data_IF_993365578756
#
_entry.id   IF_993365578756
#
_cell.length_a   1.000
_cell.length_b   1.000
_cell.length_c   1.000
_cell.angle_alpha   90.00
_cell.angle_beta   90.00
_cell.angle_gamma   90.00
#
_symmetry.space_group_name_H-M   'P 1'
#
loop_
_entity.id
_entity.type
_entity.pdbx_description
1 polymer ?
#
# COMPACT_ATOMS: atom_id res chain seq x y z
N UNK A 1 10.70 -18.34 13.41
CA UNK A 1 9.27 -16.83 13.60
C UNK A 1 9.41 -16.05 15.01
N UNK A 2 8.63 -14.81 15.14
CA UNK A 2 8.28 -14.49 16.75
C UNK A 2 7.40 -15.26 17.43
N UNK A 3 6.90 -15.46 18.46
CA UNK A 3 6.23 -15.56 19.17
C UNK A 3 5.03 -14.64 19.45
N UNK A 4 4.07 -15.16 20.21
CA UNK A 4 3.06 -14.34 20.21
C UNK A 4 3.02 -13.29 21.08
N UNK A 5 4.09 -13.53 22.37
CA UNK A 5 5.19 -12.19 23.04
C UNK A 5 5.68 -11.17 22.60
N UNK A 6 5.99 -11.60 21.46
CA UNK A 6 7.28 -10.42 20.75
C UNK A 6 6.14 -10.24 20.07
N UNK A 7 4.70 -10.77 19.48
CA UNK A 7 3.89 -9.39 18.92
C UNK A 7 3.07 -8.38 19.85
N UNK A 8 3.00 -8.30 21.31
CA UNK A 8 2.52 -7.58 21.82
C UNK A 8 3.01 -6.14 21.80
N UNK A 9 4.01 -6.25 21.45
CA UNK A 9 4.17 -4.69 21.25
C UNK A 9 3.52 -4.00 20.39
N UNK A 10 3.19 -4.87 19.31
CA UNK A 10 2.08 -3.79 18.42
C UNK A 10 0.62 -3.65 18.61
N UNK A 11 0.20 -4.18 19.78
CA UNK A 11 -0.97 -4.05 20.56
C UNK A 11 -2.32 -4.54 19.69
N UNK A 12 -3.30 -3.56 19.22
CA UNK A 12 -4.25 -3.98 18.62
C UNK A 12 -4.34 -4.59 17.12
N UNK A 13 -2.91 -3.66 16.62
CA UNK A 13 -2.59 -4.01 15.24
C UNK A 13 -2.10 -5.55 14.87
N UNK A 14 -1.41 -6.10 15.55
CA UNK A 14 -0.83 -7.50 15.84
C UNK A 14 -1.61 -8.50 15.02
N UNK A 15 -2.52 -8.85 15.42
CA UNK A 15 -3.47 -9.78 14.63
C UNK A 15 -3.54 -9.66 12.76
N UNK A 16 -3.51 -8.23 12.58
CA UNK A 16 -2.90 -7.56 11.02
C UNK A 16 -1.85 -7.08 10.41
N UNK A 17 -0.77 -7.81 11.25
CA UNK A 17 0.34 -7.75 11.26
C UNK A 17 0.86 -9.48 10.99
N UNK A 18 0.69 -10.06 11.68
CA UNK A 18 1.33 -11.59 11.67
C UNK A 18 0.04 -12.48 12.68
N UNK A 19 -0.29 -13.24 12.16
CA UNK A 19 -1.32 -14.14 13.04
C UNK A 19 -1.00 -15.02 14.07
N UNK A 20 -1.75 -15.28 15.06
CA UNK A 20 -1.45 -16.04 16.39
C UNK A 20 -0.30 -17.46 16.18
N UNK A 21 0.35 -17.40 16.93
CA UNK A 21 1.27 -18.48 16.74
C UNK A 21 0.71 -19.91 16.37
N UNK A 22 -0.56 -20.35 17.30
CA UNK A 22 -1.31 -21.46 17.41
C UNK A 22 -2.22 -21.18 15.46
N UNK A 23 -2.49 -20.93 15.61
CA UNK A 23 -3.01 -20.58 14.36
C UNK A 23 -1.75 -20.88 12.88
N UNK A 24 -0.82 -20.46 13.12
CA UNK A 24 0.38 -20.58 12.02
C UNK A 24 0.69 -21.87 12.21
N UNK A 25 0.81 -22.87 13.32
CA UNK A 25 1.23 -23.92 13.59
C UNK A 25 0.16 -24.76 12.76
N UNK A 26 -1.10 -24.61 13.50
CA UNK A 26 -2.25 -25.33 12.84
C UNK A 26 -2.20 -25.06 11.26
N UNK A 27 -1.98 -24.40 10.87
CA UNK A 27 -2.12 -24.02 9.02
C UNK A 27 -0.79 -24.77 8.50
N UNK A 28 0.39 -24.61 9.03
CA UNK A 28 1.38 -25.10 8.88
C UNK A 28 1.71 -27.12 8.90
N UNK A 29 1.09 -27.30 9.35
CA UNK A 29 0.80 -28.82 9.64
C UNK A 29 0.11 -29.29 8.73
N UNK A 30 -1.19 -28.65 8.35
CA UNK A 30 -1.62 -29.34 7.41
C UNK A 30 -1.36 -30.45 6.22
N UNK A 31 -2.21 -31.46 6.20
CA UNK A 31 -1.75 -32.58 5.14
C UNK A 31 -1.82 -32.26 3.95
N UNK A 32 -0.64 -32.48 3.32
CA UNK A 32 -0.05 -32.26 1.93
C UNK A 32 0.94 -32.95 1.27
N UNK A 33 0.54 -32.91 -0.26
CA UNK A 33 1.37 -34.50 -1.21
C UNK A 33 1.65 -33.60 -1.92
N UNK A 34 3.10 -32.94 -1.78
CA UNK A 34 3.83 -32.29 -3.08
C UNK A 34 3.69 -32.80 -4.69
N UNK A 35 3.93 -34.42 -4.25
CA UNK A 35 3.44 -34.71 -6.26
C UNK A 35 2.12 -34.28 -6.51
N UNK A 36 0.93 -34.42 -6.06
CA UNK A 36 -0.17 -33.76 -6.28
C UNK A 36 -0.84 -32.74 -6.19
N UNK A 37 -0.39 -31.88 -5.01
CA UNK A 37 -0.87 -30.52 -4.98
C UNK A 37 -0.21 -30.15 -5.91
N UNK A 38 -1.40 -28.70 -6.81
CA UNK A 38 -0.93 -28.00 -7.98
C UNK A 38 -1.67 -26.80 -7.76
N UNK A 39 -1.65 -25.97 -8.97
CA UNK A 39 -2.16 -24.61 -9.26
C UNK A 39 -2.86 -25.28 -10.77
N UNK A 40 -3.74 -25.00 -11.46
CA UNK A 40 -4.48 -24.85 -12.90
C UNK A 40 -5.19 -24.00 -13.53
N UNK A 41 -4.50 -23.23 -14.50
CA UNK A 41 -4.68 -22.50 -15.17
C UNK A 41 -7.35 -22.31 -15.18
N UNK A 42 -7.23 -21.03 -14.92
CA UNK A 42 -8.77 -21.27 -15.22
C UNK A 42 -8.99 -19.42 -15.68
N UNK A 43 -9.99 -19.58 -16.65
CA UNK A 43 -10.60 -18.26 -17.28
C UNK A 43 -11.36 -17.12 -17.04
N UNK A 44 -11.54 -17.85 -15.13
CA UNK A 44 -12.46 -16.77 -14.61
C UNK A 44 -11.54 -16.20 -13.27
N UNK A 45 -10.66 -17.07 -12.41
CA UNK A 45 -10.15 -17.03 -11.42
C UNK A 45 -8.69 -16.88 -11.51
N UNK A 46 -8.34 -17.18 -12.78
CA UNK A 46 -6.74 -16.85 -13.28
C UNK A 46 -6.06 -18.62 -13.10
N UNK A 47 -5.98 -18.89 -11.82
CA UNK A 47 -5.50 -20.29 -10.79
C UNK A 47 -6.41 -20.43 -10.19
N UNK A 48 -6.55 -21.98 -10.13
CA UNK A 48 -7.27 -22.76 -9.04
C UNK A 48 -6.27 -23.46 -8.53
N UNK A 49 -6.47 -24.04 -7.11
CA UNK A 49 -5.82 -24.91 -6.04
C UNK A 49 -6.33 -26.52 -6.98
N UNK A 50 -6.00 -27.76 -7.13
CA UNK A 50 -5.83 -29.32 -7.44
C UNK A 50 -5.07 -29.57 -6.85
N UNK A 51 -5.33 -31.21 -7.39
CA UNK A 51 -4.80 -32.20 -6.81
C UNK A 51 -4.99 -32.87 -8.48
N UNK A 52 -3.44 -33.38 -8.58
CA UNK A 52 -3.42 -34.31 -9.47
C UNK A 52 -3.75 -35.71 -9.73
N UNK A 53 -4.81 -36.39 -10.24
CA UNK A 53 -5.10 -37.61 -10.25
C UNK A 53 -4.25 -38.33 -11.28
N UNK A 54 -3.77 -37.99 -12.65
CA UNK A 54 -3.76 -39.09 -13.80
C UNK A 54 -2.69 -37.96 -14.10
N UNK A 55 -1.68 -38.07 -14.70
CA UNK A 55 -0.72 -38.21 -16.34
C UNK A 55 -0.72 -38.88 -17.36
N UNK A 56 -1.09 -38.79 -18.14
CA UNK A 56 -0.99 -39.33 -19.66
C UNK A 56 -0.82 -38.41 -21.24
N UNK A 57 0.09 -38.78 -21.99
CA UNK A 57 0.75 -37.84 -23.28
C UNK A 57 0.68 -36.71 -22.81
N UNK A 58 0.88 -36.26 -21.94
CA UNK A 58 1.29 -34.28 -21.96
C UNK A 58 0.33 -34.12 -21.67
N UNK A 59 -0.94 -34.78 -21.12
CA UNK A 59 -2.15 -34.20 -20.14
C UNK A 59 -1.89 -34.32 -18.64
N UNK A 60 -3.06 -33.87 -18.07
CA UNK A 60 -3.09 -33.82 -16.63
C UNK A 60 -4.31 -33.92 -16.47
N UNK A 61 -4.82 -35.17 -15.89
CA UNK A 61 -6.45 -34.93 -14.59
C UNK A 61 -6.11 -34.12 -13.56
N UNK A 62 -6.65 -32.78 -13.29
CA UNK A 62 -6.71 -32.35 -11.95
C UNK A 62 -7.94 -32.70 -11.14
N UNK A 63 -8.27 -32.45 -10.27
CA UNK A 63 -9.45 -32.77 -9.52
C UNK A 63 -9.65 -31.17 -9.06
N UNK A 64 -10.23 -30.17 -9.56
CA UNK A 64 -10.57 -28.70 -8.49
C UNK A 64 -10.79 -28.68 -7.21
N UNK A 65 -9.79 -28.16 -6.40
CA UNK A 65 -9.87 -27.96 -4.77
C UNK A 65 -11.73 -27.07 -4.88
N UNK A 66 -12.81 -27.66 -4.15
CA UNK A 66 -13.72 -26.37 -3.91
C UNK A 66 -14.79 -27.46 -4.67
N UNK A 67 -14.76 -27.53 -5.78
CA UNK A 67 -16.09 -27.94 -6.59
C UNK A 67 -16.20 -29.42 -6.97
N UNK A 68 -14.79 -30.48 -6.42
CA UNK A 68 -14.64 -31.70 -6.92
C UNK A 68 -14.64 -31.50 -8.60
N UNK A 69 -14.82 -30.85 -9.59
CA UNK A 69 -14.56 -31.10 -11.49
C UNK A 69 -13.29 -31.75 -11.31
N UNK A 70 -13.57 -32.78 -11.99
CA UNK A 70 -11.97 -32.98 -12.80
C UNK A 70 -11.88 -32.33 -14.21
N UNK A 71 -10.70 -31.88 -14.39
CA UNK A 71 -9.94 -31.12 -15.54
C UNK A 71 -9.05 -32.20 -16.20
N UNK A 72 -8.81 -32.27 -17.23
CA UNK A 72 -7.50 -32.42 -18.24
C UNK A 72 -7.11 -31.55 -19.16
N UNK A 73 -6.20 -31.04 -18.67
CA UNK A 73 -5.64 -29.70 -18.88
C UNK A 73 -4.52 -30.12 -19.90
N UNK A 74 -3.69 -29.20 -20.36
CA UNK A 74 -2.42 -29.50 -20.64
C UNK A 74 -0.98 -29.32 -19.59
N UNK A 75 -0.10 -30.13 -19.67
CA UNK A 75 1.05 -30.07 -18.52
C UNK A 75 1.56 -29.18 -18.50
N UNK A 76 1.62 -27.95 -18.96
CA UNK A 76 2.07 -26.60 -18.98
C UNK A 76 0.99 -25.63 -18.22
N UNK A 77 0.04 -25.88 -18.70
CA UNK A 77 -0.80 -25.36 -17.68
C UNK A 77 -1.10 -25.47 -15.86
N UNK A 78 -0.54 -26.68 -15.42
CA UNK A 78 -0.65 -26.95 -14.14
C UNK A 78 0.94 -26.81 -13.47
N UNK A 79 1.06 -25.76 -12.88
CA UNK A 79 2.09 -25.73 -11.85
C UNK A 79 2.44 -25.96 -10.35
N UNK A 80 3.17 -26.42 -9.76
CA UNK A 80 3.33 -27.14 -8.38
C UNK A 80 2.98 -25.81 -7.59
N UNK A 81 2.26 -26.75 -5.78
CA UNK A 81 1.92 -25.95 -5.13
C UNK A 81 3.49 -25.90 -3.87
N UNK A 82 3.45 -24.36 -3.39
CA UNK A 82 4.02 -24.78 -2.39
C UNK A 82 3.77 -25.60 -1.05
N UNK A 83 4.74 -26.03 0.15
CA UNK A 83 4.29 -26.79 0.78
C UNK A 83 3.51 -25.51 1.79
N UNK A 84 2.75 -26.23 2.86
CA UNK A 84 1.79 -25.76 3.61
C UNK A 84 2.94 -24.76 4.75
N UNK A 85 3.79 -25.20 4.80
CA UNK A 85 4.89 -24.59 5.74
C UNK A 85 5.25 -22.76 5.34
N UNK A 86 4.81 -22.44 3.70
CA UNK A 86 4.78 -21.34 3.13
C UNK A 86 3.67 -20.43 3.40
N UNK A 87 2.66 -21.36 4.14
CA UNK A 87 1.36 -20.70 4.48
C UNK A 87 1.26 -18.74 4.81
N UNK A 88 0.71 -17.94 4.27
CA UNK A 88 0.96 -16.93 4.54
C UNK A 88 2.20 -16.29 4.79
N UNK A 89 3.18 -16.40 3.64
CA UNK A 89 4.97 -16.35 4.34
C UNK A 89 4.94 -15.00 4.00
N UNK A 90 5.54 -14.11 4.82
CA UNK A 90 6.12 -12.39 4.90
C UNK A 90 6.92 -12.15 4.09
N UNK A 91 7.82 -13.24 3.26
CA UNK A 91 8.83 -12.66 2.45
C UNK A 91 8.67 -13.88 1.33
N UNK A 92 7.59 -13.33 0.09
CA UNK A 92 7.31 -14.83 -0.96
C UNK A 92 8.31 -15.07 -1.78
N UNK A 93 9.78 -13.91 -1.58
CA UNK A 93 10.89 -15.04 -2.62
C UNK A 93 11.60 -15.91 -1.25
N UNK A 94 11.26 -16.27 -0.40
CA UNK A 94 11.75 -17.75 0.77
C UNK A 94 10.74 -18.51 -0.17
N UNK A 95 9.87 -18.70 -0.79
CA UNK A 95 9.24 -19.54 -1.43
C UNK A 95 9.82 -20.80 -2.19
N UNK A 96 9.88 -21.84 -2.31
CA UNK A 96 10.31 -22.90 -2.97
C UNK A 96 9.61 -22.83 -4.30
N UNK A 97 8.33 -22.82 -4.96
CA UNK A 97 8.01 -22.64 -6.10
C UNK A 97 7.63 -21.16 -6.30
N UNK A 98 8.42 -20.47 -7.04
CA UNK A 98 8.09 -18.67 -7.03
C UNK A 98 7.50 -19.04 -8.85
N UNK A 99 6.27 -19.47 -8.72
CA UNK A 99 5.18 -19.07 -9.87
C UNK A 99 4.44 -18.23 -9.87
N UNK A 100 3.76 -17.72 -10.87
CA UNK A 100 2.64 -16.47 -10.59
C UNK A 100 1.20 -16.50 -10.07
N UNK A 101 0.90 -18.26 -9.76
CA UNK A 101 -0.50 -18.84 -8.90
C UNK A 101 0.32 -18.60 -7.55
N UNK A 102 1.34 -19.28 -6.98
CA UNK A 102 1.84 -18.95 -6.09
C UNK A 102 2.11 -17.18 -5.30
N UNK A 103 2.48 -16.23 -6.31
CA UNK A 103 2.48 -15.74 -5.42
C UNK A 103 1.06 -14.40 -5.38
N UNK A 104 0.08 -15.15 -6.39
CA UNK A 104 -1.22 -14.42 -6.67
C UNK A 104 -1.91 -14.81 -5.27
N UNK A 105 -1.86 -16.26 -4.80
CA UNK A 105 -2.38 -17.10 -3.66
C UNK A 105 -2.17 -16.15 -2.04
N UNK A 106 -0.67 -16.29 -2.46
CA UNK A 106 -0.26 -15.86 -0.75
C UNK A 106 -0.57 -14.19 -0.79
N UNK A 107 -0.79 -14.24 -1.82
CA UNK A 107 -1.52 -12.02 -1.53
C UNK A 107 -2.72 -12.65 -1.31
N UNK A 108 -3.63 -12.93 -1.97
CA UNK A 108 -5.13 -13.38 -1.47
C UNK A 108 -5.22 -13.70 -0.29
N UNK A 109 -4.31 -15.06 0.27
CA UNK A 109 -4.57 -15.57 1.62
C UNK A 109 -4.67 -14.51 3.02
N UNK A 110 -2.75 -14.31 2.57
CA UNK A 110 -3.04 -13.19 3.49
C UNK A 110 -3.75 -11.77 3.63
N UNK A 111 -4.03 -11.20 2.50
CA UNK A 111 -5.35 -10.22 2.24
C UNK A 111 -6.47 -10.47 2.73
N UNK A 112 -6.94 -11.62 2.65
CA UNK A 112 -8.40 -12.32 3.10
C UNK A 112 -8.10 -12.13 5.10
N UNK A 113 -7.01 -12.83 5.64
CA UNK A 113 -6.65 -12.80 6.74
C UNK A 113 -6.30 -11.26 7.46
N UNK A 114 -6.41 -10.41 6.09
CA UNK A 114 -6.34 -8.76 6.67
C UNK A 114 -4.82 -8.40 6.81
N UNK A 115 -4.01 -9.12 6.18
CA UNK A 115 -2.69 -8.79 6.27
C UNK A 115 -2.27 -8.42 5.24
N UNK A 116 -2.36 -7.02 4.79
CA UNK A 116 -2.36 -6.02 3.45
C UNK A 116 -0.61 -5.91 3.24
N UNK A 117 0.34 -5.75 4.03
CA UNK A 117 1.54 -5.82 3.56
C UNK A 117 2.62 -7.56 3.49
N UNK A 118 3.26 -7.64 2.19
CA UNK A 118 3.74 -8.81 1.97
C UNK A 118 4.89 -8.12 1.33
N UNK A 119 6.50 -9.22 1.27
CA UNK A 119 7.46 -8.55 0.67
C UNK A 119 7.47 -9.66 -0.47
N UNK A 120 8.26 -9.30 -1.02
CA UNK A 120 8.92 -10.06 -2.59
C UNK A 120 9.62 -9.80 -2.25
N UNK A 121 11.38 -9.82 -2.14
CA UNK A 121 12.18 -9.65 -2.21
C UNK A 121 12.25 -8.48 -1.85
N UNK A 122 12.85 -7.08 -3.08
CA UNK A 122 13.12 -6.15 -2.13
C UNK A 122 12.09 -5.30 -1.99
N UNK A 123 10.46 -5.65 -2.66
CA UNK A 123 9.46 -4.86 -2.81
C UNK A 123 8.48 -5.13 -1.31
N UNK A 124 8.01 -4.10 -0.77
CA UNK A 124 6.79 -4.37 -0.16
C UNK A 124 5.88 -3.87 -1.11
N UNK A 125 5.00 -4.95 -1.28
CA UNK A 125 3.52 -5.31 -1.93
C UNK A 125 2.64 -4.75 -0.71
N UNK A 126 1.76 -3.74 -0.99
CA UNK A 126 0.62 -3.23 -0.66
C UNK A 126 -0.63 -3.59 -1.03
N UNK A 127 -1.85 -4.09 -0.35
CA UNK A 127 -3.09 -4.45 -1.18
C UNK A 127 -4.07 -3.23 -0.26
N UNK A 128 -4.69 -2.72 -0.75
CA UNK A 128 -6.03 -1.66 -0.44
C UNK A 128 -6.98 -2.08 0.61
N UNK A 129 -6.82 -2.05 1.77
CA UNK A 129 -7.87 -3.10 2.65
C UNK A 129 -9.04 -2.50 2.30
N UNK A 130 -9.44 -1.11 1.73
CA UNK A 130 -11.15 -0.60 1.72
C UNK A 130 -11.58 -0.61 3.26
N UNK A 131 -10.62 -0.39 4.10
CA UNK A 131 -11.18 -0.26 5.69
C UNK A 131 -10.31 0.22 6.63
N UNK A 132 -10.65 0.70 7.60
CA UNK A 132 -9.96 1.50 8.35
C UNK A 132 -9.02 -0.03 9.31
N UNK A 133 -7.68 0.26 9.50
CA UNK A 133 -7.02 -0.87 9.90
C UNK A 133 -6.06 0.01 10.82
N UNK A 134 -5.98 -0.95 12.70
CA UNK A 134 -5.14 0.09 13.49
C UNK A 134 -3.76 -0.21 13.29
N UNK A 135 -3.38 -0.67 11.98
CA UNK A 135 -1.80 -0.39 11.76
C UNK A 135 -0.73 0.91 11.68
N UNK A 136 -1.07 1.81 12.02
CA UNK A 136 -0.74 3.61 11.56
C UNK A 136 -0.52 4.04 12.83
N UNK A 137 -1.25 3.45 14.19
CA UNK A 137 -1.38 4.06 15.85
C UNK A 137 0.30 3.95 15.87
N UNK A 138 -0.10 4.90 16.91
CA UNK A 138 1.61 5.47 17.12
C UNK A 138 2.11 4.51 18.43
N UNK A 139 1.86 3.43 18.30
CA UNK A 139 2.32 2.17 19.07
C UNK A 139 3.27 1.04 18.24
N UNK A 140 2.61 1.22 17.01
CA UNK A 140 2.97 0.36 16.07
C UNK A 140 4.54 1.20 15.36
N UNK A 141 4.24 2.73 15.30
CA UNK A 141 5.33 3.72 14.99
C UNK A 141 6.58 3.38 16.00
N UNK A 142 6.29 3.03 16.87
CA UNK A 142 7.23 2.74 18.17
C UNK A 142 7.85 1.91 17.76
N UNK A 143 7.12 0.70 17.93
CA UNK A 143 7.58 -0.52 17.46
C UNK A 143 8.02 -1.29 16.26
N UNK A 144 8.09 -0.35 15.38
CA UNK A 144 8.63 -0.33 14.35
C UNK A 144 10.19 0.20 14.48
N UNK A 145 10.71 0.97 15.19
CA UNK A 145 11.77 2.38 15.15
C UNK A 145 12.89 1.38 15.50
N UNK A 146 13.88 1.50 14.48
CA UNK A 146 14.90 0.69 15.13
C UNK A 146 14.98 -1.09 14.77
N UNK A 147 14.31 -1.39 13.93
CA UNK A 147 13.79 -2.52 13.63
C UNK A 147 14.79 -3.17 12.20
N UNK A 148 15.22 -4.27 11.88
CA UNK A 148 15.39 -4.75 10.86
C UNK A 148 14.61 -5.57 10.41
N UNK A 149 14.23 -5.42 9.24
CA UNK A 149 13.30 -6.02 8.72
C UNK A 149 13.05 -7.62 8.60
N UNK A 150 14.05 -7.95 9.33
CA UNK A 150 13.75 -9.52 9.35
C UNK A 150 13.42 -9.82 10.72
N UNK A 151 13.32 -8.86 11.82
CA UNK A 151 12.82 -8.70 13.15
C UNK A 151 11.34 -8.42 13.46
N UNK A 152 10.63 -8.13 12.33
CA UNK A 152 9.67 -7.25 12.64
C UNK A 152 8.66 -7.70 11.55
N UNK A 153 7.23 -8.03 11.25
CA UNK A 153 6.52 -8.38 10.35
C UNK A 153 6.45 -7.06 8.99
N UNK A 154 6.14 -7.74 7.96
CA UNK A 154 5.67 -7.01 6.90
C UNK A 154 4.85 -5.01 7.46
N UNK A 155 5.80 -4.48 6.86
CA UNK A 155 5.17 -2.85 6.85
C UNK A 155 6.03 -1.91 6.45
N UNK A 156 5.34 -1.00 5.62
CA UNK A 156 5.48 0.38 5.31
C UNK A 156 6.28 0.97 6.37
N UNK A 157 6.22 0.99 7.60
CA UNK A 157 7.24 1.50 8.69
C UNK A 157 8.53 1.34 8.76
N UNK A 158 8.74 -0.22 8.51
CA UNK A 158 9.83 -0.90 8.36
C UNK A 158 10.84 -0.58 7.27
N UNK A 159 9.99 -0.45 5.86
CA UNK A 159 10.76 0.22 4.69
C UNK A 159 11.10 1.52 4.72
N UNK A 160 10.10 2.81 5.93
CA UNK A 160 10.33 4.05 5.91
C UNK A 160 11.87 3.76 6.78
N UNK A 161 11.74 3.43 8.23
CA UNK A 161 12.89 3.24 8.90
C UNK A 161 13.72 2.90 8.73
N UNK A 162 14.23 1.32 7.76
CA UNK A 162 15.60 1.30 7.42
C UNK A 162 16.24 2.19 6.44
N UNK A 163 15.58 2.89 5.44
CA UNK A 163 15.68 3.83 4.99
C UNK A 163 16.11 4.99 6.00
N UNK A 164 15.80 5.20 6.96
CA UNK A 164 16.31 6.22 7.79
C UNK A 164 17.76 6.06 8.70
N UNK A 165 17.76 4.51 8.97
CA UNK A 165 18.67 3.96 9.71
C UNK A 165 20.07 3.75 8.17
N UNK A 166 19.89 3.62 6.95
CA UNK A 166 21.30 3.57 6.46
C UNK A 166 21.52 4.46 6.04
N UNK A 167 20.45 5.90 5.91
CA UNK A 167 20.95 7.36 5.47
C UNK A 167 21.70 7.81 6.61
N UNK A 168 21.26 7.52 7.58
CA UNK A 168 22.65 7.52 8.86
C UNK A 168 23.38 7.15 8.92
N UNK A 169 23.42 5.61 9.05
CA UNK A 169 24.80 4.61 9.02
C UNK A 169 25.61 5.01 7.50
N UNK A 170 24.98 4.85 6.88
CA UNK A 170 25.87 4.41 5.55
C UNK A 170 26.15 5.97 4.75
N UNK A 171 25.47 6.82 5.26
CA UNK A 171 25.84 8.91 4.61
C UNK A 171 25.57 9.13 3.30
N UNK A 172 24.64 7.61 3.17
CA UNK A 172 24.26 7.96 1.46
C UNK A 172 22.16 8.67 1.61
N UNK A 173 22.27 9.07 0.68
CA UNK A 173 20.80 9.66 -0.21
C UNK A 173 19.77 8.28 -0.09
N UNK A 174 18.48 8.05 0.07
CA UNK A 174 18.13 7.04 0.52
C UNK A 174 16.69 7.70 -0.62
N UNK A 175 15.93 6.52 -1.56
CA UNK A 175 14.67 6.87 -2.31
C UNK A 175 14.07 5.69 -2.06
N UNK A 176 12.65 6.04 -1.47
CA UNK A 176 11.29 5.12 -1.78
C UNK A 176 10.40 5.52 -2.91
N UNK A 177 9.89 4.05 -3.65
CA UNK A 177 9.68 4.75 -4.97
C UNK A 177 8.20 3.68 -4.71
N UNK A 178 7.18 4.57 -4.81
CA UNK A 178 5.81 3.79 -4.64
C UNK A 178 5.11 4.44 -5.82
N UNK A 179 5.01 2.86 -6.47
CA UNK A 179 4.33 2.44 -7.64
C UNK A 179 2.65 1.86 -7.67
N UNK A 180 2.05 1.90 -8.59
CA UNK A 180 0.80 1.40 -8.84
C UNK A 180 0.05 1.90 -9.60
N UNK A 181 -1.84 1.02 -9.95
CA UNK A 181 -2.20 1.89 -10.73
C UNK A 181 -3.37 2.62 -9.54
N UNK A 182 -4.38 3.75 -10.57
CA UNK A 182 -4.73 4.65 -10.07
C UNK A 182 -6.06 3.80 -9.06
N UNK A 183 -6.11 4.39 -7.64
CA UNK A 183 -6.61 3.29 -6.64
C UNK A 183 -6.05 2.52 -5.92
N UNK A 184 -4.65 2.60 -6.36
CA UNK A 184 -4.00 1.17 -5.36
C UNK A 184 -3.37 1.72 -3.96
N UNK A 185 -3.44 2.81 -3.87
CA UNK A 185 -3.35 3.20 -2.28
C UNK A 185 -2.28 4.20 -2.09
N UNK A 186 -1.52 4.47 -3.57
CA UNK A 186 0.15 5.30 -3.41
C UNK A 186 0.03 6.34 -2.52
N UNK A 187 -1.03 7.15 -3.23
CA UNK A 187 -0.91 8.58 -2.28
C UNK A 187 -1.30 8.70 -0.57
N UNK A 188 -1.36 7.87 -0.29
CA UNK A 188 -1.94 7.40 1.45
C UNK A 188 -0.66 6.98 1.82
N UNK A 189 -0.26 5.60 1.09
CA UNK A 189 1.29 5.20 1.55
C UNK A 189 2.39 6.24 1.52
N UNK A 190 2.49 7.55 0.30
CA UNK A 190 3.15 8.08 0.64
C UNK A 190 2.80 9.22 1.68
N UNK A 191 1.73 9.55 2.29
CA UNK A 191 2.06 10.15 3.45
C UNK A 191 2.26 9.25 4.71
N UNK A 192 2.05 8.40 5.01
CA UNK A 192 2.53 7.64 5.78
C UNK A 192 3.98 7.42 6.41
N UNK A 193 4.41 7.47 5.11
CA UNK A 193 5.89 7.34 4.76
C UNK A 193 6.74 8.94 5.51
N UNK A 194 5.73 9.98 4.75
CA UNK A 194 6.77 11.02 5.43
C UNK A 194 5.81 11.30 6.74
N UNK A 195 4.69 11.22 7.46
CA UNK A 195 4.16 11.28 8.89
C UNK A 195 5.31 10.37 9.80
N UNK A 196 6.01 9.15 9.09
CA UNK A 196 6.44 8.30 9.84
C UNK A 196 8.22 9.29 9.91
N UNK A 197 8.38 9.52 8.95
CA UNK A 197 9.37 10.09 9.23
C UNK A 197 9.71 11.97 10.12
N UNK A 198 8.47 12.44 10.21
CA UNK A 198 8.20 13.29 10.77
C UNK A 198 8.26 13.39 12.29
N UNK A 199 7.36 12.14 12.79
CA UNK A 199 7.86 11.52 13.87
C UNK A 199 8.99 11.13 14.53
N UNK A 200 9.91 10.43 13.67
CA UNK A 200 11.17 9.87 14.33
C UNK A 200 11.99 11.07 14.72
N UNK A 201 11.82 11.72 13.29
CA UNK A 201 13.43 12.91 13.21
C UNK A 201 13.34 14.20 14.44
N UNK A 202 11.76 14.11 15.48
CA UNK A 202 11.63 15.10 16.16
C UNK A 202 12.40 14.91 17.68
N UNK A 203 13.23 13.84 17.60
CA UNK A 203 14.28 13.70 18.79
C UNK A 203 14.32 14.66 19.82
N UNK A 204 13.37 14.71 21.20
CA UNK A 204 13.98 15.42 22.46
C UNK A 204 13.48 16.87 22.68
N UNK A 205 13.88 17.51 21.50
CA UNK A 205 13.92 19.52 21.64
C UNK A 205 12.48 19.52 21.30
N UNK A 206 12.62 21.21 21.67
CA UNK A 206 11.55 21.91 22.04
C UNK A 206 10.96 21.88 20.69
N UNK A 207 9.95 22.25 20.24
CA UNK A 207 9.07 22.69 19.17
C UNK A 207 9.43 23.98 19.45
N UNK A 208 10.46 24.45 17.99
CA UNK A 208 10.35 26.20 17.75
C UNK A 208 9.37 25.73 17.48
N UNK A 209 8.86 27.40 18.12
CA UNK A 209 7.50 28.32 17.80
C UNK A 209 8.14 29.15 16.45
N UNK A 210 7.51 29.24 15.54
CA UNK A 210 6.56 30.35 14.36
C UNK A 210 7.44 30.50 13.73
N UNK A 211 7.28 29.40 12.34
CA UNK A 211 7.85 30.14 10.93
C UNK A 211 6.30 31.22 10.97
N UNK A 212 6.42 31.61 9.81
CA UNK A 212 5.73 32.84 9.24
C UNK A 212 4.44 32.33 8.60
N UNK A 213 3.90 31.13 8.34
CA UNK A 213 2.66 30.43 8.22
C UNK A 213 2.40 29.39 9.26
N UNK A 214 2.80 30.01 10.36
CA UNK A 214 2.65 28.76 11.78
C UNK A 214 2.63 27.12 11.59
N UNK A 215 3.74 26.90 12.58
CA UNK A 215 3.43 25.30 12.51
C UNK A 215 4.66 25.24 12.43
N UNK A 216 5.18 24.01 12.88
CA UNK A 216 6.72 22.90 12.70
C UNK A 216 7.33 22.95 10.88
N UNK A 217 7.90 22.85 10.49
CA UNK A 217 8.82 22.41 9.05
C UNK A 217 7.62 21.05 8.81
N UNK A 218 7.56 20.02 10.17
CA UNK A 218 6.80 18.30 9.86
C UNK A 218 5.38 19.33 9.03
N UNK A 219 4.71 19.95 9.96
CA UNK A 219 3.19 20.67 10.12
C UNK A 219 2.99 20.82 8.40
N UNK A 220 4.05 21.71 8.24
CA UNK A 220 4.43 22.25 7.02
C UNK A 220 4.06 20.83 5.59
N UNK A 221 5.25 20.39 5.84
CA UNK A 221 5.44 19.05 4.65
C UNK A 221 4.43 18.55 4.80
N UNK A 222 3.34 17.91 5.60
CA UNK A 222 2.08 17.86 6.04
C UNK A 222 0.96 18.25 4.81
N UNK A 223 0.89 19.86 5.82
CA UNK A 223 0.13 21.16 4.99
C UNK A 223 0.17 21.05 3.33
N UNK A 224 0.98 20.75 3.01
CA UNK A 224 1.49 20.94 1.69
C UNK A 224 0.17 20.07 0.82
N UNK A 225 0.26 18.77 1.30
CA UNK A 225 -0.90 17.94 0.49
C UNK A 225 -1.96 18.39 0.38
N UNK A 226 -2.94 18.80 1.37
CA UNK A 226 -4.09 19.53 1.52
C UNK A 226 -4.55 20.81 0.17
N UNK A 227 -3.27 21.28 -0.24
CA UNK A 227 -3.27 22.17 -1.22
C UNK A 227 -3.07 21.17 -2.43
N UNK A 228 -2.26 20.33 -2.31
CA UNK A 228 -1.53 19.99 -3.88
C UNK A 228 -2.74 18.99 -4.16
N UNK A 229 -3.57 18.50 -3.31
CA UNK A 229 -4.72 17.72 -3.60
C UNK A 229 -6.41 18.43 -4.11
N UNK A 230 -6.38 19.78 -3.32
CA UNK A 230 -7.27 20.37 -3.76
C UNK A 230 -7.18 20.86 -5.60
N UNK A 231 -6.50 20.98 -5.78
CA UNK A 231 -5.67 21.62 -7.37
C UNK A 231 -5.08 20.01 -8.51
N UNK A 232 -4.81 19.01 -7.65
CA UNK A 232 -4.17 18.10 -8.92
C UNK A 232 -4.30 16.69 -8.18
N UNK A 233 -5.90 16.26 -7.31
CA UNK A 233 -6.40 15.86 -7.39
C UNK A 233 -8.31 15.21 -8.02
N UNK A 234 -8.98 14.78 -8.39
CA UNK A 234 -10.03 15.00 -8.68
C UNK A 234 -10.39 13.30 -8.40
N UNK A 235 -12.26 12.77 -8.47
CA UNK A 235 -12.92 12.10 -8.44
C UNK A 235 -12.73 11.24 -9.51
N UNK A 236 -12.41 9.75 -9.81
CA UNK A 236 -12.23 9.05 -10.96
C UNK A 236 -13.24 7.89 -10.74
N UNK A 237 -13.65 7.32 -12.12
CA UNK A 237 -14.26 5.78 -11.85
C UNK A 237 -13.41 4.87 -10.30
N UNK A 238 -12.53 5.12 -10.54
CA UNK A 238 -11.87 4.16 -9.41
C UNK A 238 -11.58 4.64 -7.85
N UNK A 239 -11.32 6.20 -7.84
CA UNK A 239 -10.75 6.49 -6.42
C UNK A 239 -11.84 7.91 -6.51
N UNK A 240 -12.21 8.33 -5.14
CA UNK A 240 -12.87 9.62 -5.42
C UNK A 240 -11.50 10.86 -5.14
N UNK A 241 -10.55 10.67 -4.66
CA UNK A 241 -9.25 11.50 -4.40
C UNK A 241 -8.35 10.77 -5.12
N UNK A 242 -8.36 10.41 -6.36
CA UNK A 242 -7.17 10.68 -7.32
C UNK A 242 -6.57 11.30 -7.32
N UNK A 243 -4.68 11.00 -7.10
CA UNK A 243 -3.94 12.59 -7.82
C UNK A 243 -3.69 11.77 -9.64
N UNK A 244 -3.83 13.22 -10.34
CA UNK A 244 -3.40 13.34 -11.41
C UNK A 244 -2.37 13.89 -12.19
N UNK A 245 -1.24 13.79 -10.59
CA UNK A 245 0.11 14.53 -11.20
C UNK A 245 0.79 13.34 -10.77
N UNK A 246 2.26 13.28 -11.13
CA UNK A 246 3.31 12.46 -10.34
C UNK A 246 4.02 13.48 -9.38
N UNK A 247 4.66 12.97 -8.30
CA UNK A 247 5.22 13.56 -7.30
C UNK A 247 6.51 13.27 -6.86
N UNK A 248 7.26 13.79 -6.78
CA UNK A 248 8.69 13.28 -5.94
C UNK A 248 8.66 14.36 -4.65
N UNK A 249 9.11 13.92 -3.65
CA UNK A 249 9.41 14.65 -2.49
C UNK A 249 10.91 14.67 -2.05
N UNK A 250 11.52 15.59 -2.05
CA UNK A 250 12.79 15.04 -1.23
C UNK A 250 13.12 16.07 -0.04
N UNK A 251 12.80 15.07 1.52
CA UNK A 251 13.15 15.68 2.87
C UNK A 251 14.45 14.92 2.95
N UNK A 252 15.16 16.83 3.41
CA UNK A 252 16.15 16.49 3.26
C UNK A 252 16.84 16.56 5.45
N UNK A 253 17.47 15.84 5.51
CA UNK A 253 17.80 15.73 6.60
C UNK A 253 19.21 16.14 7.54
N UNK A 254 19.94 16.85 8.26
CA UNK A 254 20.73 17.30 9.16
C UNK A 254 21.84 16.13 9.37
N UNK A 255 23.24 16.51 9.73
CA UNK A 255 24.21 15.59 9.76
C UNK A 255 23.96 14.43 11.44
N UNK A 256 22.76 15.44 12.12
CA UNK A 256 22.26 14.83 13.65
C UNK A 256 20.98 13.71 13.15
N UNK A 257 20.48 13.77 12.23
CA UNK A 257 19.16 12.70 11.65
C UNK A 257 18.02 13.50 11.97
N UNK A 258 18.41 14.97 12.39
CA UNK A 258 17.31 15.72 12.39
C UNK A 258 16.35 16.56 10.79
N UNK A 259 15.25 16.58 11.03
CA UNK A 259 14.49 17.46 9.41
C UNK A 259 14.97 18.59 9.29
N UNK A 260 15.24 19.12 8.56
CA UNK A 260 16.28 20.37 7.92
C UNK A 260 15.50 21.07 7.46
N UNK A 261 15.11 20.57 5.80
CA UNK A 261 14.06 21.41 5.01
C UNK A 261 13.63 20.07 3.86
N UNK A 262 12.54 21.00 2.70
CA UNK A 262 11.69 19.61 2.20
C UNK A 262 11.69 20.29 0.87
N UNK A 263 11.21 19.85 -0.34
CA UNK A 263 11.11 19.94 -1.49
C UNK A 263 9.92 19.77 -2.54
N UNK A 264 9.66 19.60 -3.17
CA UNK A 264 8.11 18.88 -3.92
C UNK A 264 8.24 19.23 -5.15
N UNK A 265 8.84 18.20 -6.46
CA UNK A 265 8.80 18.45 -7.62
C UNK A 265 7.40 17.33 -8.21
N UNK A 266 6.96 17.95 -9.42
CA UNK A 266 5.47 17.49 -9.71
C UNK A 266 5.54 17.36 -11.18
N UNK A 267 4.79 16.31 -11.73
CA UNK A 267 5.10 15.78 -12.85
C UNK A 267 3.98 15.71 -13.33
N UNK A 268 3.07 15.69 -14.84
CA UNK A 268 3.01 15.19 -15.86
C UNK A 268 1.06 15.26 -15.08
N UNK A 269 1.01 16.32 -14.36
CA UNK A 269 -0.67 17.09 -14.72
C UNK A 269 -1.70 16.67 -15.66
N UNK A 270 -2.89 16.36 -15.26
CA UNK A 270 -3.94 15.76 -16.42
C UNK A 270 -4.89 16.94 -16.87
N UNK A 271 -3.80 17.79 -17.23
CA UNK A 271 -4.39 19.68 -18.01
C UNK A 271 -5.54 19.16 -18.84
N UNK A 272 -5.90 17.66 -19.55
CA UNK A 272 -7.07 17.79 -20.35
C UNK A 272 -8.61 18.28 -19.06
N UNK A 273 -7.96 17.43 -17.97
CA UNK A 273 -9.33 17.46 -16.92
C UNK A 273 -9.54 18.89 -16.43
N UNK A 274 -9.32 20.11 -16.76
CA UNK A 274 -9.70 21.23 -16.28
C UNK A 274 -11.10 21.66 -17.57
N UNK A 275 -10.79 21.19 -18.46
CA UNK A 275 -11.49 21.46 -19.83
C UNK A 275 -12.54 20.06 -20.05
N UNK A 276 -12.38 19.12 -19.56
CA UNK A 276 -13.34 17.87 -20.30
C UNK A 276 -13.25 16.85 -18.92
N UNK A 277 -14.20 16.37 -18.87
CA UNK A 277 -15.01 15.01 -18.13
C UNK A 277 -15.74 14.48 -18.64
N UNK A 278 -15.22 12.71 -18.19
CA UNK A 278 -15.87 11.53 -18.76
C UNK A 278 -16.97 11.28 -17.56
N UNK A 279 -18.38 11.00 -17.94
CA UNK A 279 -19.32 10.04 -17.63
C UNK A 279 -18.59 9.30 -16.01
N UNK A 280 -19.12 10.09 -14.67
CA UNK A 280 -18.95 9.55 -13.64
C UNK A 280 -17.75 9.89 -12.73
N UNK A 281 -17.02 11.10 -13.99
CA UNK A 281 -15.61 11.70 -13.31
C UNK A 281 -16.28 13.17 -12.89
N UNK A 282 -15.05 13.71 -12.10
CA UNK A 282 -15.51 15.47 -12.01
C UNK A 282 -13.89 16.09 -11.98
N UNK A 283 -13.73 17.10 -11.95
CA UNK A 283 -12.95 17.76 -12.76
C UNK A 283 -12.14 17.90 -11.34
N UNK A 284 -11.24 19.13 -11.14
CA UNK A 284 -9.77 19.15 -9.76
C UNK A 284 -11.02 19.66 -8.58
N UNK A 285 -10.48 18.85 -7.41
CA UNK A 285 -11.54 19.42 -6.14
C UNK A 285 -12.18 20.82 -5.87
N UNK A 286 -10.97 21.66 -6.14
CA UNK A 286 -10.76 22.91 -5.96
C UNK A 286 -11.91 23.67 -6.75
N UNK A 287 -12.10 23.36 -7.96
CA UNK A 287 -13.48 24.00 -8.44
C UNK A 287 -14.91 23.45 -7.55
N UNK A 288 -14.95 22.71 -7.19
CA UNK A 288 -16.13 22.26 -6.64
C UNK A 288 -16.16 23.00 -4.91
N UNK A 289 -14.74 22.83 -4.22
CA UNK A 289 -14.56 23.91 -2.51
C UNK A 289 -14.90 25.15 -2.69
N UNK A 290 -14.50 26.15 -4.27
CA UNK A 290 -14.97 27.22 -4.30
C UNK A 290 -16.54 27.67 -4.46
N UNK A 291 -16.64 26.55 -4.51
CA UNK A 291 -18.40 26.66 -5.14
C UNK A 291 -19.18 26.24 -3.70
N UNK A 292 -18.42 26.04 -2.69
CA UNK A 292 -19.44 25.45 -1.63
C UNK A 292 -19.85 26.24 -0.68
N UNK A 293 -20.01 27.80 -1.09
CA UNK A 293 -20.31 28.86 -0.15
C UNK A 293 -19.90 28.66 0.94
N UNK A 294 -18.79 27.96 1.33
CA UNK A 294 -18.33 27.84 3.08
C UNK A 294 -17.75 29.06 3.30
N UNK A 295 -17.05 29.91 2.29
CA UNK A 295 -16.29 30.92 2.59
C UNK A 295 -16.91 31.97 1.57
N UNK A 296 -17.98 32.46 1.69
CA UNK A 296 -18.90 33.88 1.02
C UNK A 296 -18.31 34.79 0.09
N UNK A 297 -16.76 35.33 0.80
CA UNK A 297 -16.14 36.20 0.15
C UNK A 297 -15.51 35.90 -1.12
N UNK A 298 -15.29 34.33 -0.81
CA UNK A 298 -14.61 33.94 -2.65
C UNK A 298 -15.65 33.64 -3.75
N UNK A 299 -16.56 33.52 -3.65
CA UNK A 299 -18.16 33.82 -4.75
C UNK A 299 -18.08 35.37 -4.79
N UNK A 300 -17.91 35.91 -4.13
CA UNK A 300 -18.11 37.50 -4.51
C UNK A 300 -16.66 37.92 -5.29
N UNK A 301 -15.54 37.57 -4.76
CA UNK A 301 -14.20 38.18 -5.24
C UNK A 301 -14.28 37.47 -6.36
N UNK A 302 -14.81 35.93 -6.51
CA UNK A 302 -14.21 35.40 -7.93
C UNK A 302 -15.36 35.42 -9.00
N UNK A 303 -16.15 36.75 -8.85
CA UNK A 303 -17.43 36.86 -9.57
C UNK A 303 -18.07 35.20 -10.26
N UNK A 304 -18.15 34.22 -9.30
CA UNK A 304 -19.06 32.94 -9.99
C UNK A 304 -20.42 32.73 -8.59
N UNK A 305 -20.88 31.55 -9.04
CA UNK A 305 -22.22 31.38 -8.57
C UNK A 305 -21.74 30.26 -7.09
N UNK A 306 -22.67 29.22 -6.98
CA UNK A 306 -23.09 28.08 -6.12
C UNK A 306 -22.67 26.88 -6.93
N UNK A 307 -23.57 27.18 -8.05
CA UNK A 307 -24.35 25.85 -8.81
C UNK A 307 -23.41 25.74 -9.60
N UNK A 308 -22.73 24.65 -9.95
CA UNK A 308 -21.60 24.06 -10.65
C UNK A 308 -22.08 23.60 -12.37
N UNK A 309 -23.15 23.94 -12.60
CA UNK A 309 -23.76 23.52 -13.55
C UNK A 309 -23.76 24.94 -14.43
N UNK A 310 -23.33 25.69 -13.79
CA UNK A 310 -23.35 27.39 -14.32
C UNK A 310 -21.85 27.63 -15.60
N UNK A 311 -21.55 26.33 -15.00
CA UNK A 311 -19.67 26.37 -15.49
C UNK A 311 -19.02 24.72 -16.62
N UNK A 312 -19.55 24.82 -17.74
CA UNK A 312 -19.72 23.96 -18.61
C UNK A 312 -17.92 23.52 -18.33
N UNK A 313 -16.80 24.11 -17.92
CA UNK A 313 -15.61 23.20 -17.84
C UNK A 313 -15.28 22.27 -16.61
N UNK A 314 -16.54 22.26 -15.53
CA UNK A 314 -16.35 21.34 -14.63
C UNK A 314 -17.78 20.50 -14.51
N UNK A 315 -18.76 20.68 -15.56
CA UNK A 315 -20.08 20.14 -15.35
C UNK A 315 -20.47 19.23 -16.44
N UNK A 316 -19.59 18.60 -17.31
CA UNK A 316 -19.66 17.93 -18.26
C UNK A 316 -20.59 16.12 -17.48
#
# INVERSE_FOLDING_TARGET
>A
MSTDAEMAIYGKAAIYLRKPEKERIEAQNKPFDAKSACYVADAKELYLKGTILKKDGGKVTVKVLGTEEERTVKEDDVTPMNPPKFDKIEDMAMMTHLNEASVLYNLKERYAAWMIYTYSGLFCATVNPYKWLPVYDSEVVSAYRGKKRMEAPPHIFSVSDNAYQNMLTDRENQSVLITGESGAGKTVNTKRVIQYFATISVGGGEKKKESKMGGSLEDQIIAANPLLEAYGNAKTVRNDNSSRFGKFIRIHFGTSGKLSSADIETYLLEKSRVTFQLPDERGYHIFYQMMTNHKPELIELSLITTNPYDFPMCSQ
#
